data_IF_663728274600
#
_entry.id   IF_663728274600
#
_cell.length_a   1.000
_cell.length_b   1.000
_cell.length_c   1.000
_cell.angle_alpha   90.00
_cell.angle_beta   90.00
_cell.angle_gamma   90.00
#
_symmetry.space_group_name_H-M   'P 1'
#
loop_
_entity.id
_entity.type
_entity.pdbx_description
1 polymer ?
#
# COMPACT_ATOMS: atom_id res chain seq x y z
N UNK A 1 -17.02 -18.28 -7.07
CA UNK A 1 -17.09 -16.85 -6.59
C UNK A 1 -16.10 -16.09 -7.55
N UNK A 2 -16.60 -14.80 -8.18
CA UNK A 2 -16.30 -13.58 -8.33
C UNK A 2 -14.64 -13.91 -7.92
N UNK A 3 -13.65 -13.68 -9.20
CA UNK A 3 -12.60 -13.57 -8.93
C UNK A 3 -11.47 -12.22 -8.45
N UNK A 4 -10.63 -11.93 -8.33
CA UNK A 4 -10.59 -10.47 -7.99
C UNK A 4 -9.35 -10.23 -8.94
N UNK A 5 -9.50 -9.20 -9.33
CA UNK A 5 -8.70 -9.36 -10.89
C UNK A 5 -7.91 -7.58 -10.78
N UNK A 6 -8.82 -6.97 -10.00
CA UNK A 6 -8.55 -5.37 -10.00
C UNK A 6 -8.01 -4.89 -8.43
N UNK A 7 -6.82 -4.16 -9.17
CA UNK A 7 -6.35 -3.35 -7.81
C UNK A 7 -6.59 -1.75 -7.88
N UNK A 8 -6.78 -1.11 -6.65
CA UNK A 8 -6.30 0.48 -7.14
C UNK A 8 -5.38 1.30 -5.89
N UNK A 9 -4.87 1.81 -6.47
CA UNK A 9 -3.43 2.21 -5.41
C UNK A 9 -3.64 4.21 -5.55
N UNK A 10 -4.63 4.42 -4.15
CA UNK A 10 -4.24 5.49 -3.89
C UNK A 10 -2.69 6.28 -3.89
N UNK A 11 -2.36 7.40 -4.57
CA UNK A 11 -1.68 8.39 -4.91
C UNK A 11 -1.67 9.77 -4.86
N UNK A 12 -2.44 10.24 -4.54
CA UNK A 12 -3.35 11.33 -4.57
C UNK A 12 -2.53 12.38 -3.30
N UNK A 13 -2.23 11.93 -2.19
CA UNK A 13 -1.85 12.71 -1.00
C UNK A 13 -0.59 13.93 -1.57
N UNK A 14 -0.71 14.73 -0.98
CA UNK A 14 0.20 15.79 -1.33
C UNK A 14 1.70 15.89 -0.52
N UNK A 15 2.21 14.51 0.51
CA UNK A 15 3.60 14.03 0.67
C UNK A 15 4.11 15.48 1.94
N UNK A 16 3.45 16.14 2.36
CA UNK A 16 4.05 16.96 3.30
C UNK A 16 5.12 16.49 4.79
N UNK A 17 5.10 14.99 4.80
CA UNK A 17 6.20 14.88 5.89
C UNK A 17 7.43 14.67 4.86
N UNK A 18 7.21 14.56 3.24
CA UNK A 18 8.52 14.47 2.73
C UNK A 18 8.88 15.85 2.10
N UNK A 19 8.25 17.01 2.46
CA UNK A 19 9.07 18.14 2.11
C UNK A 19 10.45 18.47 2.56
N UNK A 20 11.35 19.47 1.79
CA UNK A 20 11.14 19.54 0.55
C UNK A 20 10.52 19.14 -0.73
N UNK A 21 11.41 17.60 -0.60
CA UNK A 21 11.54 17.22 -1.74
C UNK A 21 10.36 16.93 -3.09
N UNK A 22 9.44 16.04 -1.58
CA UNK A 22 7.92 16.37 -2.42
C UNK A 22 6.88 17.87 -2.94
N UNK A 23 7.45 18.40 -3.36
CA UNK A 23 7.13 19.47 -3.64
C UNK A 23 7.78 19.29 -5.44
N UNK A 24 8.45 18.95 -5.43
CA UNK A 24 8.27 18.44 -7.13
C UNK A 24 8.38 17.27 -7.61
N UNK A 25 8.10 16.17 -6.55
CA UNK A 25 8.51 15.15 -6.71
C UNK A 25 7.35 14.32 -6.47
N UNK A 26 6.24 13.31 -6.44
CA UNK A 26 5.97 12.31 -5.61
C UNK A 26 6.43 11.63 -5.18
N UNK A 27 5.59 11.63 -3.64
CA UNK A 27 6.82 10.68 -2.63
C UNK A 27 6.43 9.11 -3.23
N UNK A 28 5.68 8.82 -3.63
CA UNK A 28 5.02 7.56 -4.19
C UNK A 28 6.49 6.88 -5.16
N UNK A 29 7.50 8.36 -5.93
CA UNK A 29 8.60 8.04 -6.47
C UNK A 29 10.06 8.10 -5.78
N UNK A 30 9.68 8.31 -4.27
CA UNK A 30 11.36 8.13 -3.84
C UNK A 30 11.30 6.55 -3.70
N UNK A 31 12.91 6.81 -3.81
CA UNK A 31 13.16 5.74 -4.46
C UNK A 31 13.67 4.64 -3.05
N UNK A 32 13.26 3.36 -3.14
CA UNK A 32 14.11 2.04 -1.77
C UNK A 32 15.21 1.59 -2.84
N UNK A 33 16.63 2.05 -2.26
CA UNK A 33 17.74 1.95 -3.20
C UNK A 33 17.99 2.56 -4.23
N UNK A 34 17.83 1.82 -5.48
CA UNK A 34 17.27 2.57 -6.54
C UNK A 34 15.77 1.89 -7.81
N UNK A 35 14.79 1.94 -6.12
CA UNK A 35 13.42 1.31 -7.15
C UNK A 35 12.14 2.18 -6.73
N UNK A 36 11.62 2.83 -7.23
CA UNK A 36 10.74 3.91 -6.98
C UNK A 36 9.91 2.99 -6.02
N UNK A 37 9.05 3.37 -4.61
CA UNK A 37 7.98 2.38 -3.88
C UNK A 37 7.02 2.43 -4.39
N UNK A 38 6.33 3.10 -5.33
CA UNK A 38 5.36 2.51 -6.29
C UNK A 38 5.38 1.35 -6.91
N UNK A 39 6.94 1.17 -7.56
CA UNK A 39 6.85 -0.15 -8.20
C UNK A 39 7.45 -1.55 -7.33
N UNK A 40 7.17 -1.32 -6.39
CA UNK A 40 7.32 -2.43 -5.18
C UNK A 40 5.75 -2.87 -5.01
N UNK A 41 4.74 -2.07 -5.07
CA UNK A 41 3.24 -2.20 -4.64
C UNK A 41 2.60 -2.66 -6.19
N UNK A 42 3.34 -2.24 -6.75
CA UNK A 42 2.85 -2.65 -8.01
C UNK A 42 2.94 -4.50 -8.59
N UNK A 43 4.42 -4.12 -8.36
CA UNK A 43 4.98 -5.64 -8.82
C UNK A 43 4.50 -6.92 -7.26
N UNK A 44 3.88 -6.49 -6.16
CA UNK A 44 3.35 -7.10 -5.46
C UNK A 44 1.70 -7.48 -5.94
N UNK A 45 1.05 -6.83 -6.49
CA UNK A 45 0.01 -6.57 -7.03
C UNK A 45 0.06 -7.61 -7.99
N UNK A 46 0.86 -7.45 -9.67
CA UNK A 46 0.89 -8.54 -10.16
C UNK A 46 1.27 -9.72 -10.07
N UNK A 47 2.23 -9.96 -8.71
CA UNK A 47 2.86 -11.61 -8.01
C UNK A 47 1.75 -12.54 -7.37
N UNK A 48 0.67 -11.35 -7.24
CA UNK A 48 -0.91 -11.53 -6.45
C UNK A 48 -2.09 -12.32 -7.62
N UNK A 49 -1.84 -11.89 -8.85
CA UNK A 49 -2.74 -12.53 -9.66
C UNK A 49 -3.86 -11.45 -10.15
N UNK A 50 -3.51 -10.22 -9.75
CA UNK A 50 -4.30 -8.71 -10.12
C UNK A 50 -3.63 -8.58 -12.02
N UNK A 51 -4.64 -8.05 -12.75
CA UNK A 51 -4.55 -8.29 -14.37
C UNK A 51 -4.45 -6.28 -14.26
N UNK A 52 -5.59 -5.95 -13.82
CA UNK A 52 -5.54 -4.10 -13.97
C UNK A 52 -5.35 -3.85 -12.80
N UNK A 53 -4.91 -2.58 -13.09
CA UNK A 53 -4.12 -1.61 -11.93
C UNK A 53 -4.80 -0.29 -12.23
N UNK A 54 -5.83 0.16 -11.32
CA UNK A 54 -5.62 1.64 -11.43
C UNK A 54 -4.90 2.57 -10.17
N UNK A 55 -4.15 3.96 -10.42
CA UNK A 55 -3.78 4.57 -9.50
C UNK A 55 -4.44 5.56 -9.64
N UNK A 56 -4.81 6.27 -8.31
CA UNK A 56 -5.47 7.48 -8.18
C UNK A 56 -4.80 8.87 -7.88
N UNK A 57 -4.19 9.42 -9.00
CA UNK A 57 -3.13 10.39 -8.68
C UNK A 57 -3.75 12.00 -8.31
N UNK A 58 -2.62 12.88 -8.07
CA UNK A 58 -3.38 13.68 -7.94
C UNK A 58 -2.72 14.97 -8.55
N UNK A 59 -2.67 16.03 -8.43
CA UNK A 59 -2.20 17.00 -9.69
C UNK A 59 -0.06 17.32 -8.86
N UNK A 60 0.66 17.58 -10.31
CA UNK A 60 2.06 16.88 -9.98
C UNK A 60 2.59 15.54 -10.03
N UNK A 61 1.29 14.67 -10.45
CA UNK A 61 2.04 13.38 -9.90
C UNK A 61 2.15 12.75 -11.51
N UNK A 62 2.83 13.22 -12.28
CA UNK A 62 3.06 12.55 -13.81
C UNK A 62 3.82 12.17 -13.92
N UNK A 63 5.15 11.98 -13.05
CA UNK A 63 6.31 11.00 -12.51
C UNK A 63 6.07 9.60 -12.53
N UNK A 64 4.84 9.25 -12.10
CA UNK A 64 4.34 7.92 -11.99
C UNK A 64 3.94 7.36 -12.99
N UNK A 65 3.14 8.37 -14.19
CA UNK A 65 2.46 7.83 -14.97
C UNK A 65 3.83 7.38 -15.77
N UNK A 66 4.88 8.31 -16.57
CA UNK A 66 5.75 8.17 -17.03
C UNK A 66 6.83 7.26 -16.73
N UNK A 67 6.50 6.64 -15.34
CA UNK A 67 7.62 5.92 -14.83
C UNK A 67 6.86 4.47 -15.75
N UNK A 68 5.63 4.27 -15.46
CA UNK A 68 5.20 2.70 -16.29
C UNK A 68 4.75 3.00 -17.72
N UNK A 69 5.06 4.01 -18.54
CA UNK A 69 5.10 4.30 -19.68
C UNK A 69 6.67 3.61 -20.67
N UNK A 70 6.89 2.96 -21.35
CA UNK A 70 7.86 2.82 -22.25
C UNK A 70 8.51 3.68 -23.35
N UNK A 71 9.87 3.36 -23.02
CA UNK A 71 10.58 4.61 -23.55
C UNK A 71 11.51 4.41 -24.41
N UNK A 72 11.19 4.30 -25.86
CA UNK A 72 11.24 3.46 -26.87
C UNK A 72 12.90 3.54 -27.05
N UNK A 73 13.81 5.00 -27.02
CA UNK A 73 14.60 5.46 -27.01
C UNK A 73 15.66 5.08 -26.19
N UNK A 74 15.55 4.54 -24.59
CA UNK A 74 16.31 4.28 -23.58
C UNK A 74 16.41 2.88 -23.70
N UNK A 75 15.61 2.18 -24.31
CA UNK A 75 15.67 0.80 -24.75
C UNK A 75 16.04 0.40 -25.90
N UNK A 76 15.98 1.04 -27.07
CA UNK A 76 16.89 0.95 -28.31
C UNK A 76 18.31 1.35 -27.78
N UNK A 77 18.69 2.31 -27.33
CA UNK A 77 19.98 2.64 -27.21
C UNK A 77 20.56 1.18 -25.68
N UNK A 78 20.14 0.73 -24.95
CA UNK A 78 20.20 -0.05 -23.95
C UNK A 78 20.67 -1.46 -24.94
N UNK A 79 19.87 -2.01 -25.88
CA UNK A 79 19.99 -2.82 -26.30
C UNK A 79 21.26 -2.90 -28.18
N UNK A 80 21.23 -1.51 -28.23
CA UNK A 80 22.60 -1.32 -28.87
C UNK A 80 23.73 -1.58 -28.37
N UNK A 81 23.68 -0.98 -26.91
CA UNK A 81 24.87 -1.50 -26.11
C UNK A 81 24.81 -2.89 -25.66
N UNK A 82 24.14 -3.73 -25.52
CA UNK A 82 24.18 -4.99 -25.60
C UNK A 82 23.84 -5.03 -23.59
N UNK A 83 23.22 -4.04 -22.82
CA UNK A 83 22.89 -4.01 -21.50
C UNK A 83 22.05 -4.90 -21.50
N UNK A 84 21.79 -5.80 -21.46
CA UNK A 84 20.54 -6.21 -21.48
C UNK A 84 19.76 -7.02 -20.46
N UNK A 85 20.91 -6.49 -19.05
CA UNK A 85 19.97 -6.82 -17.41
C UNK A 85 18.94 -5.29 -17.39
N UNK A 86 20.18 -4.33 -17.81
CA UNK A 86 19.35 -2.74 -17.81
C UNK A 86 17.72 -2.80 -18.48
N UNK A 87 18.15 -3.21 -19.71
CA UNK A 87 17.25 -3.25 -20.79
C UNK A 87 15.97 -3.41 -20.17
N UNK A 88 16.27 -4.89 -19.61
CA UNK A 88 14.94 -6.08 -18.66
C UNK A 88 14.10 -5.64 -17.76
N UNK A 89 14.78 -4.48 -16.64
CA UNK A 89 14.49 -3.98 -15.65
C UNK A 89 13.63 -2.39 -16.26
N UNK A 90 14.23 -2.18 -17.35
CA UNK A 90 13.26 -1.19 -18.30
C UNK A 90 11.43 -1.73 -18.30
N UNK A 91 11.76 -2.74 -19.41
CA UNK A 91 10.80 -3.82 -20.04
C UNK A 91 9.92 -4.08 -18.75
N UNK A 92 10.71 -4.52 -17.78
CA UNK A 92 9.75 -5.00 -16.44
C UNK A 92 8.32 -4.21 -15.74
N UNK A 93 9.07 -2.44 -16.52
CA UNK A 93 7.63 -2.08 -15.65
C UNK A 93 6.66 -1.48 -16.62
N UNK A 94 7.16 -1.89 -17.70
CA UNK A 94 5.90 -1.70 -19.16
C UNK A 94 4.78 -2.58 -19.20
N UNK A 95 4.03 -2.71 -20.51
CA UNK A 95 2.99 -3.72 -20.37
C UNK A 95 2.26 -4.17 -19.83
N UNK A 96 1.67 -3.49 -18.27
CA UNK A 96 0.97 -3.55 -17.29
C UNK A 96 -0.66 -3.17 -18.24
N UNK A 97 -1.59 -3.78 -17.62
CA UNK A 97 -2.72 -3.17 -17.81
C UNK A 97 -2.66 -1.67 -16.85
N UNK A 98 -1.73 -0.39 -16.69
CA UNK A 98 -2.36 0.27 -16.12
C UNK A 98 -3.06 1.34 -16.55
N UNK A 99 -3.80 2.10 -15.31
CA UNK A 99 -4.96 3.19 -15.36
C UNK A 99 -4.83 3.93 -14.77
N UNK A 100 -4.93 5.52 -14.91
CA UNK A 100 -4.93 6.67 -14.17
C UNK A 100 -5.92 7.14 -14.36
N UNK A 101 -6.31 7.75 -12.68
CA UNK A 101 -7.54 8.65 -12.83
C UNK A 101 -6.96 10.05 -11.83
N UNK A 102 -7.51 10.77 -12.28
CA UNK A 102 -6.90 12.02 -10.75
C UNK A 102 -7.82 12.46 -10.05
N UNK A 103 -8.08 12.71 -8.69
CA UNK A 103 -8.75 12.95 -7.29
C UNK A 103 -8.25 14.63 -7.91
N UNK A 104 -9.82 15.54 -8.23
CA UNK A 104 -9.41 16.76 -8.27
C UNK A 104 -9.12 17.48 -6.65
N UNK A 105 -10.30 16.88 -5.87
CA UNK A 105 -9.99 17.36 -4.93
C UNK A 105 -9.50 15.95 -3.81
N UNK A 106 -8.35 16.19 -2.59
CA UNK A 106 -8.29 14.97 -2.14
C UNK A 106 -8.81 15.40 -0.57
N UNK A 107 -9.68 14.41 -0.32
CA UNK A 107 -10.58 14.44 0.75
C UNK A 107 -10.34 13.38 1.41
N UNK A 108 -9.14 13.17 1.51
CA UNK A 108 -8.81 10.94 2.39
C UNK A 108 -8.96 10.06 1.56
N UNK A 109 -8.68 9.32 2.25
CA UNK A 109 -8.46 8.07 1.44
C UNK A 109 -9.60 6.85 0.86
N UNK A 110 -11.13 7.42 1.58
CA UNK A 110 -12.52 6.91 1.44
C UNK A 110 -12.87 7.63 -0.11
N UNK A 111 -12.22 8.87 0.40
CA UNK A 111 -12.77 9.63 -1.19
C UNK A 111 -11.60 9.23 -2.70
N UNK A 112 -10.38 8.75 -2.33
CA UNK A 112 -9.75 8.32 -3.20
C UNK A 112 -10.41 6.61 -3.85
N UNK A 113 -10.69 6.04 -2.77
CA UNK A 113 -11.19 5.17 -3.20
C UNK A 113 -12.82 5.08 -3.94
N UNK A 114 -13.29 6.09 -3.60
CA UNK A 114 -14.62 6.38 -4.24
C UNK A 114 -14.07 6.91 -6.08
N UNK A 115 -13.48 7.60 -6.21
CA UNK A 115 -13.12 7.93 -7.45
C UNK A 115 -12.94 7.09 -8.90
N UNK A 116 -12.71 5.61 -8.04
CA UNK A 116 -12.09 4.40 -8.76
C UNK A 116 -13.21 3.82 -8.92
N UNK A 117 -15.02 3.72 -8.80
CA UNK A 117 -16.43 3.30 -8.63
C UNK A 117 -16.06 2.75 -10.48
N UNK A 118 -16.02 3.89 -11.57
CA UNK A 118 -16.44 3.77 -12.52
C UNK A 118 -15.10 2.33 -13.18
N UNK A 119 -14.09 2.25 -12.72
CA UNK A 119 -12.97 1.60 -13.36
C UNK A 119 -13.43 -0.19 -12.46
N UNK A 120 -14.02 0.17 -10.94
CA UNK A 120 -14.06 -0.95 -10.38
C UNK A 120 -15.90 -1.88 -10.91
N UNK A 121 -16.49 -1.13 -11.06
CA UNK A 121 -17.72 -1.82 -11.67
C UNK A 121 -18.26 -2.22 -10.89
N UNK A 122 -19.09 -3.54 -11.00
CA UNK A 122 -19.57 -4.53 -9.99
C UNK A 122 -18.65 -6.02 -9.19
N UNK A 123 -17.35 -5.73 -9.61
CA UNK A 123 -16.32 -6.63 -9.28
C UNK A 123 -15.89 -6.35 -7.72
N UNK A 124 -15.30 -7.46 -7.20
CA UNK A 124 -14.60 -7.48 -5.70
C UNK A 124 -12.80 -6.75 -6.44
N UNK A 125 -12.23 -5.79 -5.31
CA UNK A 125 -10.74 -5.39 -5.88
C UNK A 125 -9.95 -5.13 -4.75
N UNK A 126 -9.01 -4.93 -4.66
CA UNK A 126 -7.78 -5.03 -3.60
C UNK A 126 -7.84 -3.10 -3.79
N UNK A 127 -7.63 -2.57 -2.72
CA UNK A 127 -6.56 -1.42 -2.38
C UNK A 127 -5.93 -1.65 -1.58
N UNK A 128 -4.61 -0.88 -2.30
CA UNK A 128 -2.86 -1.13 -1.80
C UNK A 128 -2.56 0.59 -1.75
N UNK A 129 -2.39 0.49 -0.07
CA UNK A 129 -1.54 1.96 0.15
C UNK A 129 0.04 1.76 -0.23
N UNK A 130 0.01 3.45 -1.12
CA UNK A 130 1.46 3.64 -1.88
C UNK A 130 2.61 3.42 -1.10
N UNK A 131 2.26 3.88 0.63
CA UNK A 131 3.42 3.95 1.21
C UNK A 131 3.70 3.03 2.56
N UNK A 132 3.22 1.57 2.44
CA UNK A 132 3.47 0.80 2.84
C UNK A 132 3.54 -0.63 1.98
N UNK A 133 5.47 -0.77 2.25
CA UNK A 133 5.74 -2.34 1.38
C UNK A 133 5.87 -3.44 2.51
N UNK A 134 5.88 -4.61 2.15
CA UNK A 134 5.18 -5.99 2.76
C UNK A 134 6.18 -6.84 2.34
N UNK A 135 6.42 -8.05 2.97
CA UNK A 135 7.45 -9.25 2.74
C UNK A 135 7.39 -10.04 3.02
N UNK A 136 7.17 -11.10 2.03
CA UNK A 136 6.42 -12.30 2.90
C UNK A 136 6.46 -13.46 1.41
N UNK A 137 7.03 -14.75 2.02
CA UNK A 137 7.02 -15.63 0.81
C UNK A 137 5.88 -15.77 -0.30
N UNK A 138 4.64 -15.46 0.34
CA UNK A 138 3.61 -14.83 -0.43
C UNK A 138 2.99 -13.78 -0.40
N UNK A 139 2.93 -12.82 -1.00
CA UNK A 139 3.02 -11.52 -1.01
C UNK A 139 1.04 -11.53 0.27
N UNK A 140 1.17 -10.49 0.69
CA UNK A 140 0.10 -10.12 1.08
C UNK A 140 -1.46 -9.92 1.37
N UNK A 141 -0.86 -9.04 -0.18
CA UNK A 141 -2.56 -9.08 -1.36
C UNK A 141 -2.86 -10.22 -2.21
N UNK A 142 -2.09 -11.25 -2.03
CA UNK A 142 -2.34 -12.77 -2.42
C UNK A 142 -2.97 -13.55 -1.44
N UNK A 143 -2.44 -13.51 -0.41
CA UNK A 143 -3.02 -13.65 1.23
C UNK A 143 -4.71 -13.67 1.34
N UNK A 144 -4.66 -12.19 1.28
CA UNK A 144 -6.21 -11.61 1.28
C UNK A 144 -7.04 -11.60 0.15
N UNK A 145 -6.47 -11.96 -1.65
CA UNK A 145 -7.28 -12.51 -2.10
C UNK A 145 -7.43 -14.00 -2.26
N UNK A 146 -7.05 -14.83 -1.81
CA UNK A 146 -7.18 -16.20 -1.36
C UNK A 146 -8.46 -16.24 -0.51
N UNK A 147 -8.20 -15.17 0.94
CA UNK A 147 -9.18 -15.63 1.72
C UNK A 147 -10.24 -14.84 1.50
N UNK A 148 -10.33 -13.99 0.45
CA UNK A 148 -11.83 -13.84 0.40
C UNK A 148 -12.29 -14.55 -1.07
N UNK A 149 -11.67 -15.34 -1.74
CA UNK A 149 -12.32 -16.46 -2.70
C UNK A 149 -12.69 -17.43 -2.33
N UNK A 150 -11.83 -17.69 -1.04
CA UNK A 150 -12.65 -18.75 -0.28
C UNK A 150 -14.04 -18.39 0.73
N UNK A 151 -13.88 -17.24 1.36
CA UNK A 151 -15.33 -16.78 2.11
C UNK A 151 -16.38 -16.03 1.62
N UNK A 152 -15.71 -15.51 0.10
CA UNK A 152 -17.00 -14.72 -0.53
C UNK A 152 -16.46 -13.39 0.19
N UNK A 153 -16.03 -12.82 1.44
CA UNK A 153 -16.49 -11.57 2.29
C UNK A 153 -15.16 -10.89 2.06
N UNK A 154 -15.22 -9.57 2.27
CA UNK A 154 -14.73 -8.26 2.61
C UNK A 154 -13.23 -8.61 3.46
N UNK A 155 -12.22 -8.82 3.00
CA UNK A 155 -10.66 -8.84 4.31
C UNK A 155 -10.01 -7.69 3.91
N UNK A 156 -9.54 -7.66 5.16
CA UNK A 156 -8.32 -6.12 5.32
C UNK A 156 -7.00 -6.86 6.49
N UNK A 157 -5.68 -6.35 6.03
CA UNK A 157 -4.92 -6.72 6.69
C UNK A 157 -4.82 -5.93 8.11
N UNK A 158 -4.09 -6.78 9.25
CA UNK A 158 -4.28 -6.10 10.50
C UNK A 158 -2.82 -7.02 10.96
N UNK A 159 -1.65 -6.09 12.03
CA UNK A 159 -0.39 -6.18 12.84
C UNK A 159 -1.18 -5.86 14.09
N UNK A 160 -0.59 -6.67 14.87
CA UNK A 160 -0.07 -6.29 16.11
C UNK A 160 0.79 -5.35 15.82
N UNK A 161 1.01 -3.95 17.41
CA UNK A 161 1.04 -2.44 16.90
C UNK A 161 1.45 -2.39 18.25
N UNK A 162 2.76 -1.62 18.68
CA UNK A 162 2.41 -1.25 20.13
C UNK A 162 1.29 -0.34 20.30
N UNK A 163 1.09 -0.49 21.64
CA UNK A 163 -0.21 -0.02 22.25
C UNK A 163 -0.27 1.74 22.39
N UNK A 164 0.80 2.42 22.78
CA UNK A 164 1.17 3.92 22.36
C UNK A 164 1.15 4.25 20.84
N UNK A 165 1.15 2.63 20.09
CA UNK A 165 0.90 3.55 18.02
C UNK A 165 -0.78 3.86 18.09
N UNK A 166 -1.58 2.92 18.72
CA UNK A 166 -2.99 2.82 17.91
C UNK A 166 -3.17 3.81 17.36
N UNK A 167 -3.31 5.07 18.32
CA UNK A 167 -4.29 6.49 17.52
C UNK A 167 -3.53 6.92 16.13
N UNK A 168 -2.30 6.01 15.88
CA UNK A 168 -1.71 6.35 14.22
C UNK A 168 -2.64 5.55 13.32
N UNK A 169 -3.26 5.06 13.43
CA UNK A 169 -4.11 3.82 12.40
C UNK A 169 -5.80 3.32 13.12
N UNK A 170 -6.34 3.01 11.78
CA UNK A 170 -7.68 2.23 12.32
C UNK A 170 -7.37 0.88 13.12
N UNK A 171 -7.96 0.58 13.98
CA UNK A 171 -7.99 -0.68 14.67
C UNK A 171 -9.36 -1.11 14.94
N UNK A 172 -9.32 -2.82 15.20
CA UNK A 172 -10.13 -3.54 15.01
C UNK A 172 -10.87 -3.66 16.08
N UNK A 173 -11.73 -4.43 16.74
CA UNK A 173 -12.32 -5.06 17.64
C UNK A 173 -12.45 -6.15 17.17
N UNK A 174 -11.67 -7.22 17.94
CA UNK A 174 -11.93 -8.63 16.66
C UNK A 174 -13.06 -9.74 17.62
N UNK A 175 -13.61 -10.10 17.57
CA UNK A 175 -14.40 -11.14 17.82
C UNK A 175 -14.39 -12.54 17.76
N UNK A 176 -13.93 -13.29 16.90
CA UNK A 176 -13.65 -14.63 17.02
C UNK A 176 -12.34 -14.72 15.88
N UNK A 177 -11.61 -15.71 16.35
CA UNK A 177 -10.60 -16.39 15.08
C UNK A 177 -11.56 -17.61 14.82
N UNK A 178 -11.60 -16.70 13.43
CA UNK A 178 -12.48 -18.24 12.09
C UNK A 178 -11.70 -19.14 11.60
N UNK A 179 -10.69 -18.72 11.49
CA UNK A 179 -8.92 -19.79 10.80
C UNK A 179 -8.13 -19.26 11.74
N UNK A 180 -6.74 -19.68 11.38
CA UNK A 180 -5.67 -19.32 11.80
C UNK A 180 -5.27 -17.74 11.47
N UNK A 181 -5.07 -16.72 12.16
CA UNK A 181 -4.74 -15.22 12.07
C UNK A 181 -5.75 -15.01 11.07
N UNK A 182 -7.09 -15.39 10.92
CA UNK A 182 -8.40 -14.78 10.54
C UNK A 182 -9.43 -14.58 11.24
N UNK A 183 -9.52 -13.28 11.59
CA UNK A 183 -10.81 -12.45 12.42
C UNK A 183 -12.11 -12.30 11.72
N UNK A 184 -13.03 -12.50 12.70
CA UNK A 184 -14.29 -11.84 12.57
C UNK A 184 -14.28 -10.31 13.44
N UNK A 185 -14.81 -9.48 12.69
CA UNK A 185 -14.78 -7.78 13.41
C UNK A 185 -16.15 -7.45 13.70
N UNK A 186 -16.05 -7.25 15.31
CA UNK A 186 -17.36 -6.45 15.65
C UNK A 186 -17.33 -5.31 15.35
N UNK A 187 -16.11 -4.46 15.22
CA UNK A 187 -16.30 -3.23 14.95
C UNK A 187 -14.89 -2.51 14.80
N UNK A 188 -14.76 -1.46 13.29
CA UNK A 188 -13.81 -0.90 13.45
C UNK A 188 -13.27 0.81 13.57
N UNK A 189 -12.27 1.33 14.03
CA UNK A 189 -12.38 2.71 14.67
C UNK A 189 -11.10 3.42 14.27
N UNK A 190 -11.13 4.30 13.30
CA UNK A 190 -10.59 5.25 12.58
C UNK A 190 -9.45 6.12 14.19
N UNK A 191 -8.41 5.93 14.23
CA UNK A 191 -7.31 6.61 15.05
C UNK A 191 -8.08 7.09 16.32
N UNK A 192 -8.33 5.70 17.42
CA UNK A 192 -8.53 5.51 18.55
C UNK A 192 -8.14 6.36 19.44
N UNK A 193 -8.16 7.10 20.96
CA UNK A 193 -6.82 7.44 21.61
C UNK A 193 -7.02 6.09 22.40
N UNK A 194 -5.50 6.12 23.08
CA UNK A 194 -4.73 4.86 23.41
C UNK A 194 -5.83 4.32 24.21
N UNK A 195 -6.38 4.99 25.15
CA UNK A 195 -7.09 3.99 26.41
C UNK A 195 -9.02 4.01 25.69
N UNK A 196 -8.76 4.19 24.90
CA UNK A 196 -9.94 4.08 24.00
C UNK A 196 -9.87 2.79 23.10
N UNK A 197 -8.71 2.72 22.66
CA UNK A 197 -8.12 1.41 21.55
C UNK A 197 -8.99 0.07 22.05
N UNK A 198 -10.34 -0.85 21.35
CA UNK A 198 -10.60 -1.99 21.37
C UNK A 198 -9.42 -3.09 21.19
N UNK A 199 -8.45 -2.67 20.39
CA UNK A 199 -7.35 -3.97 20.52
C UNK A 199 -5.93 -3.17 20.36
N UNK A 200 -5.12 -4.23 20.04
CA UNK A 200 -3.60 -3.61 19.33
C UNK A 200 -3.56 -4.11 17.93
N UNK A 201 -4.35 -4.82 17.52
CA UNK A 201 -4.62 -4.89 16.11
C UNK A 201 -4.90 -3.82 15.05
N UNK A 202 -3.97 -2.76 14.46
CA UNK A 202 -4.18 -1.79 13.58
C UNK A 202 -4.38 -2.29 11.92
N UNK A 203 -5.08 -1.97 11.26
CA UNK A 203 -5.60 -2.07 9.84
C UNK A 203 -4.00 -1.31 9.22
N UNK A 204 -3.41 -2.28 8.72
CA UNK A 204 -2.02 -1.74 7.43
C UNK A 204 -2.52 -2.20 5.91
N UNK A 205 -2.24 -1.40 5.10
CA UNK A 205 -2.33 -0.69 3.97
C UNK A 205 -2.77 -1.63 2.95
N UNK A 206 -3.88 -3.06 3.06
CA UNK A 206 -4.25 -3.92 2.35
C UNK A 206 -5.36 -4.20 2.59
N UNK A 207 -6.45 -4.37 1.47
CA UNK A 207 -7.74 -4.69 1.72
C UNK A 207 -8.12 -4.91 0.42
N UNK A 208 -9.11 -6.26 0.51
CA UNK A 208 -9.98 -6.70 -0.56
C UNK A 208 -11.27 -6.46 -0.04
N UNK A 209 -11.94 -5.49 -0.87
CA UNK A 209 -13.53 -5.00 -0.75
C UNK A 209 -14.37 -5.29 -1.98
N UNK A 210 -15.38 -5.65 -1.62
CA UNK A 210 -16.80 -6.03 -2.63
C UNK A 210 -17.00 -4.30 -3.14
N UNK A 211 -18.00 -4.21 -4.33
CA UNK A 211 -18.66 -2.94 -4.43
C UNK A 211 -19.76 -2.29 -3.81
N UNK A 212 -20.13 -2.79 -2.91
CA UNK A 212 -21.10 -2.35 -1.99
C UNK A 212 -20.59 -1.00 -1.25
N UNK A 213 -18.95 -0.82 -1.00
CA UNK A 213 -18.41 0.35 -0.66
C UNK A 213 -18.91 1.33 -1.01
N UNK A 214 -18.97 1.21 -2.46
CA UNK A 214 -19.00 2.55 -2.84
C UNK A 214 -20.66 3.32 -2.50
N UNK A 215 -21.14 2.34 -2.63
CA UNK A 215 -22.57 3.14 -2.11
C UNK A 215 -22.74 3.87 -1.09
N UNK A 216 -21.79 3.09 0.25
CA UNK A 216 -21.53 3.86 1.25
C UNK A 216 -20.76 5.43 1.27
N UNK A 217 -19.74 5.21 0.94
CA UNK A 217 -18.97 6.00 0.37
C UNK A 217 -19.92 7.33 0.38
N UNK A 218 -20.17 7.18 -1.15
CA UNK A 218 -21.17 8.11 -1.55
C UNK A 218 -22.33 8.91 -0.53
N UNK A 219 -22.51 8.31 0.40
CA UNK A 219 -23.26 8.84 0.98
C UNK A 219 -22.51 9.45 2.53
N UNK A 220 -21.49 8.98 2.43
CA UNK A 220 -20.94 9.15 4.11
C UNK A 220 -20.20 10.87 3.87
N UNK A 221 -20.24 11.13 5.22
CA UNK A 221 -20.12 12.58 5.26
C UNK A 221 -18.58 12.70 5.53
N UNK A 222 -18.21 13.51 6.47
CA UNK A 222 -16.99 13.76 6.71
C UNK A 222 -16.27 13.42 8.10
N UNK A 223 -15.12 12.41 8.47
CA UNK A 223 -14.97 11.78 9.66
C UNK A 223 -13.57 12.65 10.35
N UNK A 224 -12.88 11.87 10.90
CA UNK A 224 -11.62 12.57 11.67
C UNK A 224 -10.95 12.81 10.88
N UNK A 225 -9.79 14.38 11.06
CA UNK A 225 -9.45 15.17 10.08
C UNK A 225 -9.98 15.74 8.99
N UNK A 226 -11.41 16.04 9.28
CA UNK A 226 -12.25 16.39 7.93
C UNK A 226 -12.46 15.75 6.59
N UNK A 227 -12.27 14.33 6.35
CA UNK A 227 -11.65 13.65 5.41
C UNK A 227 -12.83 12.63 5.46
N UNK A 228 -13.02 12.19 4.34
CA UNK A 228 -13.89 10.72 4.13
C UNK A 228 -13.12 9.28 4.30
N UNK A 229 -13.57 8.95 5.62
CA UNK A 229 -12.62 7.96 6.22
C UNK A 229 -12.95 6.90 5.82
N UNK A 230 -11.71 5.66 4.85
CA UNK A 230 -12.43 4.26 4.55
C UNK A 230 -12.51 3.73 5.61
N UNK A 231 -12.12 3.81 6.74
CA UNK A 231 -12.35 2.82 8.12
C UNK A 231 -13.96 3.13 8.64
N UNK A 232 -14.26 4.09 8.52
CA UNK A 232 -15.48 4.07 8.81
C UNK A 232 -16.67 3.90 7.56
N UNK A 233 -16.27 3.89 7.01
CA UNK A 233 -17.19 3.10 5.02
C UNK A 233 -17.23 1.65 5.63
N UNK A 234 -16.07 1.31 6.11
CA UNK A 234 -15.70 -0.43 6.20
C UNK A 234 -16.68 -1.14 7.05
N UNK A 235 -16.68 0.24 8.87
CA UNK A 235 -17.16 -0.12 10.11
C UNK A 235 -19.08 -0.40 9.32
N UNK A 236 -19.48 0.75 8.53
CA UNK A 236 -20.81 0.63 8.02
C UNK A 236 -21.12 -0.34 7.05
N UNK A 237 -19.95 -0.77 6.38
CA UNK A 237 -19.95 -2.43 5.64
C UNK A 237 -19.98 -3.40 6.01
N UNK A 238 -19.10 -3.37 7.61
CA UNK A 238 -19.55 -4.47 8.10
C UNK A 238 -20.64 -4.96 9.17
N UNK A 239 -21.66 -3.75 9.22
CA UNK A 239 -23.17 -4.28 9.57
C UNK A 239 -24.04 -4.53 8.37
N UNK A 240 -23.57 -4.82 7.59
CA UNK A 240 -24.57 -4.90 6.22
C UNK A 240 -23.96 -6.33 5.68
N UNK A 241 -22.96 -6.68 5.87
CA UNK A 241 -22.10 -7.68 4.89
C UNK A 241 -20.83 -7.90 6.14
N UNK A 242 -20.46 -8.91 6.37
CA UNK A 242 -19.17 -9.84 7.18
C UNK A 242 -18.05 -9.23 6.40
N UNK A 243 -16.93 -8.62 7.45
CA UNK A 243 -15.84 -8.26 7.09
C UNK A 243 -14.72 -9.18 8.19
N UNK A 244 -13.97 -9.69 7.02
CA UNK A 244 -12.74 -10.31 7.69
C UNK A 244 -11.80 -9.12 8.26
N UNK A 245 -10.33 -9.66 8.98
CA UNK A 245 -9.50 -8.94 9.36
C UNK A 245 -8.54 -9.82 9.38
N UNK A 246 -7.30 -10.23 8.89
CA UNK A 246 -6.21 -11.29 8.23
C UNK A 246 -4.89 -10.35 8.89
N UNK A 247 -4.21 -11.02 10.44
CA UNK A 247 -2.93 -10.94 10.75
C UNK A 247 -2.00 -10.90 9.80
N UNK A 248 -1.42 -10.23 9.74
CA UNK A 248 -0.02 -10.38 8.64
C UNK A 248 1.28 -10.51 9.59
N UNK A 249 1.81 -12.08 9.33
CA UNK A 249 3.30 -12.41 9.92
C UNK A 249 4.42 -11.98 9.34
N UNK A 250 4.72 -11.18 8.15
CA UNK A 250 5.79 -10.64 7.82
C UNK A 250 6.07 -9.69 7.47
N UNK A 251 7.03 -9.22 7.47
CA UNK A 251 7.55 -7.73 7.21
C UNK A 251 7.04 -6.73 6.45
N UNK A 252 6.75 -5.59 7.73
CA UNK A 252 5.89 -4.62 7.31
C UNK A 252 7.04 -3.28 7.22
N UNK A 253 7.22 -2.18 6.16
CA UNK A 253 7.80 -1.36 6.17
C UNK A 253 6.84 0.01 5.98
N UNK A 254 6.88 0.68 7.25
CA UNK A 254 6.55 1.95 6.70
C UNK A 254 7.32 2.85 6.32
N UNK A 255 7.03 3.74 4.96
CA UNK A 255 7.85 4.73 4.24
C UNK A 255 7.05 5.88 4.06
N UNK A 256 5.94 5.87 4.97
CA UNK A 256 5.00 7.12 4.68
C UNK A 256 5.88 8.43 6.15
N UNK A 257 6.56 8.01 6.38
CA UNK A 257 7.52 8.76 7.54
C UNK A 257 8.50 8.95 7.48
N UNK A 258 9.81 9.80 7.88
CA UNK A 258 11.36 9.83 7.34
C UNK A 258 12.33 8.55 8.27
N UNK A 259 12.20 8.38 9.45
CA UNK A 259 12.66 7.52 9.69
C UNK A 259 12.14 6.11 9.29
N UNK A 260 11.37 5.50 8.65
CA UNK A 260 10.90 4.43 8.54
C UNK A 260 11.32 4.52 6.75
N UNK A 261 11.04 5.19 6.20
CA UNK A 261 12.18 5.52 5.21
C UNK A 261 13.70 5.35 5.15
N UNK A 262 14.15 5.68 5.79
CA UNK A 262 15.64 5.78 5.79
C UNK A 262 16.08 4.26 6.46
N UNK A 263 14.99 3.66 7.20
CA UNK A 263 15.12 2.04 8.27
C UNK A 263 14.65 1.23 6.61
N UNK A 264 13.92 1.35 5.89
CA UNK A 264 13.69 0.97 4.78
C UNK A 264 15.05 0.63 3.81
N UNK A 265 15.69 1.89 3.30
CA UNK A 265 16.29 1.75 2.73
C UNK A 265 17.84 0.96 3.60
N UNK A 266 17.77 1.53 4.33
CA UNK A 266 19.08 0.98 4.86
C UNK A 266 19.00 -0.81 4.63
N UNK A 267 17.65 -1.26 5.06
CA UNK A 267 17.25 -2.77 5.30
C UNK A 267 17.38 -3.47 3.78
N UNK A 268 16.93 -2.50 2.58
CA UNK A 268 16.93 -3.14 1.71
C UNK A 268 17.97 -2.89 0.61
N UNK A 269 19.03 -2.24 1.39
CA UNK A 269 20.46 -1.69 0.84
C UNK A 269 21.41 -3.02 1.37
N UNK A 270 21.11 -3.53 2.25
CA UNK A 270 21.55 -5.15 3.08
C UNK A 270 21.20 -6.16 2.46
N UNK A 271 20.02 -5.96 1.07
CA UNK A 271 19.52 -7.69 0.68
C UNK A 271 20.28 -6.88 -0.97
N UNK A 272 20.54 -5.58 -1.33
CA UNK A 272 20.72 -5.25 -2.83
C UNK A 272 21.72 -5.93 -2.77
N UNK A 273 21.99 -6.80 -4.48
CA UNK A 273 23.35 -7.09 -4.64
C UNK A 273 24.54 -6.32 -5.09
N UNK A 274 24.35 -5.02 -5.67
CA UNK A 274 25.25 -3.55 -5.75
C UNK A 274 26.44 -3.29 -3.72
N UNK A 275 25.07 -3.20 -3.51
CA UNK A 275 24.95 -2.51 -2.02
C UNK A 275 25.90 -2.95 -1.15
N UNK A 276 25.27 -4.53 -0.82
CA UNK A 276 25.06 -5.52 0.47
C UNK A 276 26.15 -5.03 1.25
N UNK A 277 27.69 -5.15 1.01
CA UNK A 277 28.55 -5.69 0.90
C UNK A 277 29.24 -4.19 1.89
N UNK A 278 29.21 -3.27 1.20
CA UNK A 278 29.78 -1.94 1.53
C UNK A 278 28.82 -1.45 2.52
N UNK A 279 27.53 -1.49 2.52
CA UNK A 279 26.69 -0.92 3.50
C UNK A 279 26.91 -1.89 4.66
N UNK A 280 27.10 -3.18 4.55
CA UNK A 280 27.05 -3.95 6.17
C UNK A 280 28.42 -3.40 7.13
N UNK A 281 29.77 -3.11 5.89
CA UNK A 281 30.79 -3.17 6.45
C UNK A 281 30.84 -1.85 7.09
N UNK A 282 30.16 -0.63 6.29
CA UNK A 282 29.96 1.18 6.91
C UNK A 282 29.15 0.90 8.29
N UNK A 283 28.28 0.25 8.39
CA UNK A 283 27.53 0.10 9.62
C UNK A 283 27.80 -0.20 10.60
N UNK A 284 28.65 -1.19 10.09
CA UNK A 284 29.76 -1.33 11.46
C UNK A 284 31.09 -0.40 12.21
N UNK A 285 31.61 0.23 11.10
CA UNK A 285 32.23 1.30 11.25
C UNK A 285 31.21 2.05 11.92
N UNK A 286 30.65 2.65 11.44
CA UNK A 286 29.63 3.79 12.15
C UNK A 286 28.84 3.33 13.77
N UNK A 287 28.71 2.27 13.70
CA UNK A 287 28.39 1.49 15.14
C UNK A 287 29.43 1.71 16.18
N UNK A 288 30.37 1.93 15.93
CA UNK A 288 31.91 1.52 17.01
C UNK A 288 31.69 3.28 16.66
N UNK A 289 31.90 4.26 15.93
CA UNK A 289 32.43 5.50 16.28
C UNK A 289 31.02 6.23 16.71
N UNK A 290 29.70 5.74 17.08
CA UNK A 290 28.92 5.93 17.76
C UNK A 290 29.03 5.49 19.57
N UNK A 291 29.73 4.67 19.58
CA UNK A 291 29.49 3.66 21.16
C UNK A 291 30.79 4.67 21.50
N UNK A 292 31.91 5.09 20.78
CA UNK A 292 33.17 6.06 20.90
C UNK A 292 32.84 7.44 22.34
N UNK A 293 31.54 7.65 21.49
CA UNK A 293 31.10 9.39 21.42
C UNK A 293 30.02 9.50 22.59
#
# INVERSE_FOLDING_TARGET
MKKVRKAIIPAAGLGTRFLPVTKASPKEMLPIVDKPTIQYIVEEARKSGIEDILIVTGKGKRAIEDHFDAVPELEENLKAKGKKEMLKMVEETTGLNMYFKRQSHPRGLGDAVLTAKSFVGNEPFVVMLGDDLMEDKVPLTKQLVDSFEETGASTLAVLPVPHEEVSKYGVIDPSEEVEKDLYNVSKFVEKPAVDEAPSNLAIIGRYVLTPEIFNILEKQGLGEGNEVQLTDAIDTLNKKQRVFAKVFNGDRYDVGNKFGFLKTNIEYGLKHPETKDELKTYIKELAKELEEK
#
